data_IF_365600354246
#
_entry.id   IF_365600354246
#
_cell.length_a   1.000
_cell.length_b   1.000
_cell.length_c   1.000
_cell.angle_alpha   90.00
_cell.angle_beta   90.00
_cell.angle_gamma   90.00
#
_symmetry.space_group_name_H-M   'P 1'
#
loop_
_entity.id
_entity.type
_entity.pdbx_description
1 polymer ?
#
# COMPACT_ATOMS: atom_id res chain seq x y z
N UNK A 1 -19.07 18.58 -3.55
CA UNK A 1 -19.43 18.24 -2.31
C UNK A 1 -18.65 19.04 -1.46
N UNK A 2 -19.78 20.22 -0.63
CA UNK A 2 -18.94 21.23 -0.02
C UNK A 2 -19.25 21.03 1.74
N UNK A 3 -17.60 20.69 2.08
CA UNK A 3 -17.57 20.42 3.80
C UNK A 3 -17.85 21.40 3.60
N UNK A 4 -19.05 21.92 5.13
CA UNK A 4 -19.27 23.40 6.16
C UNK A 4 -18.33 22.57 7.18
N UNK A 5 -16.87 23.70 7.40
CA UNK A 5 -15.89 22.84 8.77
C UNK A 5 -16.78 24.45 9.75
N UNK A 6 -17.33 23.72 10.87
CA UNK A 6 -18.12 24.29 11.66
C UNK A 6 -16.61 24.60 12.60
N UNK A 7 -15.88 25.44 12.60
CA UNK A 7 -14.56 25.97 13.62
C UNK A 7 -15.17 26.05 14.86
N UNK A 8 -14.83 24.59 15.93
CA UNK A 8 -14.34 24.64 17.14
C UNK A 8 -12.97 25.08 17.74
N UNK A 9 -12.93 25.79 18.65
CA UNK A 9 -11.82 26.07 18.99
C UNK A 9 -10.96 25.28 19.79
N UNK A 10 -9.95 25.14 18.65
CA UNK A 10 -9.03 23.89 19.45
C UNK A 10 -8.62 23.87 21.08
N UNK A 11 -8.19 22.90 21.34
CA UNK A 11 -7.36 22.89 23.17
C UNK A 11 -6.05 23.48 22.91
N UNK A 12 -5.43 23.93 22.16
CA UNK A 12 -4.64 25.12 22.31
C UNK A 12 -4.80 26.42 21.93
N UNK A 13 -6.16 26.48 21.41
CA UNK A 13 -6.09 27.85 21.40
C UNK A 13 -7.11 28.44 22.56
N UNK A 14 -8.05 27.07 22.71
CA UNK A 14 -8.47 27.11 24.77
C UNK A 14 -7.84 27.93 25.55
N UNK A 15 -5.81 26.92 25.22
CA UNK A 15 -5.25 27.11 26.30
C UNK A 15 -4.73 28.54 26.65
N UNK A 16 -4.48 28.94 24.99
CA UNK A 16 -3.55 30.42 24.73
C UNK A 16 -4.73 31.48 24.96
N UNK A 17 -5.92 31.45 24.54
CA UNK A 17 -6.73 32.04 25.39
C UNK A 17 -6.89 32.50 27.07
N UNK A 18 -7.32 31.12 27.55
CA UNK A 18 -7.19 31.33 28.76
C UNK A 18 -5.96 31.84 29.29
N UNK A 19 -4.64 31.85 29.09
CA UNK A 19 -3.61 32.49 29.99
C UNK A 19 -3.59 33.57 29.65
N UNK A 20 -4.02 34.30 28.30
CA UNK A 20 -4.26 35.66 27.84
C UNK A 20 -5.62 36.55 28.96
N UNK A 21 -6.45 35.89 29.65
CA UNK A 21 -7.46 35.99 30.14
C UNK A 21 -7.14 35.46 31.99
N UNK A 22 -5.40 35.75 31.76
CA UNK A 22 -4.93 35.41 33.12
C UNK A 22 -5.01 34.45 33.91
N UNK A 23 -5.30 33.02 33.48
CA UNK A 23 -5.03 31.78 33.41
C UNK A 23 -3.89 31.48 34.12
N UNK A 24 -2.97 30.62 34.51
CA UNK A 24 -1.83 30.06 35.08
C UNK A 24 -1.59 29.04 34.98
N UNK A 25 -1.05 28.69 34.29
CA UNK A 25 -1.11 26.92 34.20
C UNK A 25 0.43 26.68 35.35
N UNK A 26 -0.85 25.68 36.23
CA UNK A 26 0.11 25.33 37.40
C UNK A 26 0.84 23.77 37.12
N UNK A 27 0.65 23.26 36.05
CA UNK A 27 1.07 21.99 35.72
C UNK A 27 0.84 21.64 34.27
N UNK A 28 2.49 21.01 33.59
CA UNK A 28 2.50 21.11 32.33
C UNK A 28 2.58 19.55 31.95
N UNK A 29 2.32 18.62 31.61
CA UNK A 29 2.90 17.23 31.11
C UNK A 29 2.21 16.66 29.59
N UNK A 30 2.50 16.89 28.86
CA UNK A 30 2.16 16.52 27.61
C UNK A 30 1.42 15.43 27.53
N UNK A 31 0.42 15.64 26.76
CA UNK A 31 -0.49 16.08 26.21
C UNK A 31 -1.15 16.84 27.24
N UNK A 32 -1.12 16.50 28.86
CA UNK A 32 -2.30 17.05 29.67
C UNK A 32 -1.46 18.56 30.35
N UNK A 33 -2.68 19.86 30.27
CA UNK A 33 -2.37 21.28 31.22
C UNK A 33 -3.05 21.17 32.56
N UNK A 34 -3.10 21.37 33.19
CA UNK A 34 -3.74 22.17 34.54
C UNK A 34 -3.81 23.46 34.39
N UNK A 35 -5.00 24.66 34.49
CA UNK A 35 -5.03 25.54 35.05
C UNK A 35 -5.73 26.10 36.15
N UNK A 36 -5.26 27.11 36.56
CA UNK A 36 -6.09 28.08 37.82
C UNK A 36 -6.24 29.34 37.07
N UNK A 37 -7.63 29.24 37.37
CA UNK A 37 -8.21 30.82 37.17
C UNK A 37 -7.79 32.12 38.05
N UNK A 38 -7.63 33.64 37.71
CA UNK A 38 -8.05 34.12 39.11
C UNK A 38 -8.60 33.79 40.27
N UNK A 39 -10.22 33.29 39.90
CA UNK A 39 -10.93 33.12 41.00
C UNK A 39 -10.42 31.49 41.81
N UNK A 40 -9.68 31.09 41.65
CA UNK A 40 -9.13 29.93 42.20
C UNK A 40 -9.34 28.70 41.52
N UNK A 41 -10.31 28.64 40.24
CA UNK A 41 -10.64 27.01 39.98
C UNK A 41 -9.61 26.31 39.23
N UNK A 42 -10.04 25.17 39.63
CA UNK A 42 -8.78 24.22 38.93
C UNK A 42 -9.43 23.82 37.97
N UNK A 43 -9.10 23.79 36.31
CA UNK A 43 -9.22 23.35 35.19
C UNK A 43 -8.15 22.50 34.69
N UNK A 44 -8.58 20.65 35.09
CA UNK A 44 -7.63 19.97 34.08
C UNK A 44 -7.99 19.77 32.12
N UNK A 45 -7.18 20.41 31.52
CA UNK A 45 -7.31 20.74 29.74
C UNK A 45 -5.90 19.23 29.06
N UNK A 46 -6.97 18.23 28.28
CA UNK A 46 -6.60 17.55 27.50
C UNK A 46 -6.12 18.18 26.27
N UNK A 47 -4.73 18.41 25.62
CA UNK A 47 -4.25 18.88 24.59
C UNK A 47 -4.30 17.87 23.41
N UNK A 48 -4.79 16.54 23.79
CA UNK A 48 -4.94 15.88 22.80
C UNK A 48 -6.50 15.63 21.96
N UNK A 49 -7.01 16.40 21.74
CA UNK A 49 -8.33 16.44 21.41
C UNK A 49 -8.24 17.40 20.13
N UNK A 50 -6.87 17.96 19.76
CA UNK A 50 -6.58 18.83 18.69
C UNK A 50 -6.61 17.47 17.45
N UNK A 51 -6.98 16.67 17.79
CA UNK A 51 -6.29 15.49 16.23
C UNK A 51 -7.62 15.70 15.68
N UNK A 52 -8.47 16.24 15.08
CA UNK A 52 -9.76 16.03 13.75
C UNK A 52 -9.08 14.96 13.16
N UNK A 53 -9.73 13.77 13.33
CA UNK A 53 -10.01 12.42 12.50
C UNK A 53 -11.17 12.85 11.43
N UNK A 54 -10.24 12.99 10.22
CA UNK A 54 -11.29 13.60 8.74
C UNK A 54 -10.93 11.72 8.88
N UNK A 55 -12.92 11.35 8.55
CA UNK A 55 -13.33 10.13 7.91
C UNK A 55 -14.32 10.08 7.04
N UNK A 56 -13.82 9.27 5.43
CA UNK A 56 -15.11 9.55 4.52
C UNK A 56 -16.23 9.28 5.61
N UNK A 57 -17.65 9.31 4.92
CA UNK A 57 -18.85 9.49 6.05
C UNK A 57 -19.83 9.17 4.69
N UNK A 58 -19.24 8.94 3.20
CA UNK A 58 -20.18 8.29 2.49
C UNK A 58 -19.52 7.91 1.30
N UNK A 59 -19.79 6.86 0.30
CA UNK A 59 -19.37 6.58 -1.12
C UNK A 59 -18.37 7.50 -1.67
N UNK A 60 -16.82 7.35 -2.07
CA UNK A 60 -16.43 8.44 -2.40
C UNK A 60 -16.99 7.71 -4.58
N UNK A 61 -16.27 8.54 -5.42
CA UNK A 61 -16.38 8.42 -6.71
C UNK A 61 -15.37 6.43 -7.18
N UNK A 62 -14.45 6.29 -6.61
CA UNK A 62 -13.88 5.45 -6.61
C UNK A 62 -14.63 3.96 -6.63
N UNK A 63 -14.86 3.17 -7.76
CA UNK A 63 -15.57 2.33 -7.66
C UNK A 63 -14.54 0.49 -7.72
N UNK A 64 -13.40 1.21 -7.96
CA UNK A 64 -12.33 -0.47 -8.13
C UNK A 64 -12.03 -1.05 -6.84
N UNK A 65 -12.57 -0.12 -5.82
CA UNK A 65 -12.15 -1.32 -4.56
C UNK A 65 -13.21 -1.96 -4.04
N UNK A 66 -12.98 -3.38 -3.62
CA UNK A 66 -14.42 -4.01 -2.78
C UNK A 66 -13.92 -4.30 -1.45
N UNK A 67 -15.21 -4.47 -0.12
CA UNK A 67 -14.81 -4.51 0.79
C UNK A 67 -14.68 -5.60 1.24
N UNK A 68 -14.05 -5.91 1.76
CA UNK A 68 -13.58 -7.43 2.69
C UNK A 68 -14.24 -7.24 4.37
N UNK A 69 -15.27 -7.66 5.11
CA UNK A 69 -16.15 -8.63 4.60
C UNK A 69 -17.10 -7.75 3.36
N UNK A 70 -17.00 -8.81 2.44
CA UNK A 70 -18.19 -8.15 1.49
C UNK A 70 -19.57 -8.03 1.15
N UNK A 71 -20.37 -6.95 1.28
CA UNK A 71 -21.38 -6.05 1.14
C UNK A 71 -21.75 -5.21 2.02
N UNK A 72 -20.25 -4.72 2.34
CA UNK A 72 -19.76 -3.16 3.11
C UNK A 72 -20.06 -2.18 2.11
N UNK A 73 -19.64 -1.17 2.73
CA UNK A 73 -19.09 0.14 1.67
C UNK A 73 -17.51 0.28 2.34
N UNK A 74 -16.91 0.56 1.01
CA UNK A 74 -15.33 0.99 0.89
C UNK A 74 -15.04 1.60 2.56
N UNK A 75 -15.43 2.84 2.28
CA UNK A 75 -15.67 3.93 2.91
C UNK A 75 -15.74 3.58 4.98
N UNK A 76 -16.28 2.02 4.99
CA UNK A 76 -16.71 2.08 5.96
C UNK A 76 -15.29 1.25 6.92
N UNK A 77 -14.30 0.60 6.06
CA UNK A 77 -13.17 -0.19 6.15
C UNK A 77 -12.29 0.85 6.51
N UNK A 78 -12.62 1.97 6.13
CA UNK A 78 -11.17 3.34 7.25
C UNK A 78 -11.77 4.14 8.26
N UNK A 79 -12.35 3.13 8.97
CA UNK A 79 -12.53 3.50 10.56
C UNK A 79 -12.23 2.97 11.92
N UNK A 80 -11.03 1.98 11.49
CA UNK A 80 -9.88 2.31 12.62
C UNK A 80 -9.62 3.07 13.76
N UNK A 81 -9.41 2.91 14.80
CA UNK A 81 -9.09 3.38 15.95
C UNK A 81 -8.05 3.11 16.43
N UNK A 82 -7.68 2.03 16.48
CA UNK A 82 -6.91 0.72 16.69
C UNK A 82 -6.69 -0.63 16.07
N UNK A 83 -6.02 -1.22 15.74
CA UNK A 83 -5.41 -1.75 14.13
C UNK A 83 -6.15 -3.09 14.63
N UNK A 84 -6.93 -3.87 13.32
CA UNK A 84 -7.66 -5.01 13.63
C UNK A 84 -7.09 -6.12 12.92
N UNK A 85 -6.02 -6.40 12.53
CA UNK A 85 -4.70 -6.93 11.68
C UNK A 85 -5.88 -7.37 10.15
N UNK A 86 -5.99 -8.24 10.04
CA UNK A 86 -6.78 -8.34 8.56
C UNK A 86 -8.27 -8.50 8.57
N UNK A 87 -9.03 -8.19 9.84
CA UNK A 87 -10.47 -8.61 9.93
C UNK A 87 -11.34 -7.67 8.58
N UNK A 88 -10.99 -6.39 9.01
CA UNK A 88 -11.77 -5.14 8.14
C UNK A 88 -10.76 -4.98 6.49
N UNK A 89 -10.85 -5.15 5.83
CA UNK A 89 -9.84 -4.05 4.44
C UNK A 89 -10.70 -3.94 3.16
N UNK A 90 -10.26 -2.87 3.09
CA UNK A 90 -10.50 -2.57 1.17
C UNK A 90 -9.85 -3.23 0.08
N UNK A 91 -9.53 -4.39 -0.99
CA UNK A 91 -9.23 -5.37 -1.70
C UNK A 91 -9.13 -4.30 -3.07
N UNK A 92 -8.18 -4.46 -3.55
CA UNK A 92 -8.81 -4.46 -5.59
C UNK A 92 -9.93 -5.88 -5.80
N UNK A 93 -10.49 -4.94 -6.65
CA UNK A 93 -11.59 -6.09 -6.99
C UNK A 93 -10.88 -6.52 -8.70
N UNK A 94 -10.12 -6.11 -8.70
CA UNK A 94 -8.99 -6.50 -10.24
C UNK A 94 -7.78 -7.26 -9.65
N UNK A 95 -7.76 -8.59 -9.70
CA UNK A 95 -7.20 -9.31 -9.37
C UNK A 95 -6.15 -9.02 -10.46
N UNK A 96 -4.90 -8.62 -10.61
CA UNK A 96 -4.19 -8.69 -11.08
C UNK A 96 -2.78 -9.52 -10.85
N UNK A 97 -3.93 -11.21 -11.25
CA UNK A 97 -2.55 -12.13 -11.50
C UNK A 97 -1.79 -11.79 -12.70
N UNK A 98 -0.92 -10.95 -12.07
CA UNK A 98 0.61 -11.04 -13.08
C UNK A 98 0.80 -12.28 -14.53
N UNK A 99 0.43 -12.40 -15.26
CA UNK A 99 -0.15 -13.31 -16.13
C UNK A 99 0.21 -14.87 -15.70
N UNK A 100 1.34 -15.00 -14.77
CA UNK A 100 2.16 -15.76 -14.84
C UNK A 100 2.95 -16.41 -15.73
N UNK A 101 3.22 -15.84 -17.02
CA UNK A 101 4.10 -16.06 -17.80
C UNK A 101 5.40 -15.59 -17.90
N UNK A 102 6.18 -16.95 -18.27
CA UNK A 102 7.46 -17.12 -18.37
C UNK A 102 8.12 -16.82 -18.92
N UNK A 103 9.90 -17.03 -19.24
CA UNK A 103 10.41 -17.93 -19.99
C UNK A 103 11.38 -18.94 -19.37
N UNK A 104 11.75 -20.36 -20.23
CA UNK A 104 12.76 -20.99 -19.46
C UNK A 104 13.67 -20.37 -20.37
N UNK A 105 14.81 -20.65 -19.63
CA UNK A 105 16.11 -19.26 -19.30
C UNK A 105 17.27 -20.44 -19.46
N UNK A 106 18.26 -20.14 -20.45
CA UNK A 106 19.65 -21.10 -19.79
C UNK A 106 20.75 -19.95 -19.79
N UNK A 107 21.54 -20.33 -19.19
CA UNK A 107 23.24 -19.59 -19.17
C UNK A 107 24.31 -19.82 -19.43
N UNK A 108 24.94 -19.68 -20.59
CA UNK A 108 26.26 -20.32 -20.74
C UNK A 108 27.53 -19.47 -21.03
N UNK A 109 28.49 -19.41 -20.81
CA UNK A 109 29.65 -18.44 -20.63
C UNK A 109 29.36 -17.04 -20.31
N UNK A 110 28.08 -17.20 -19.37
CA UNK A 110 28.00 -15.99 -18.85
C UNK A 110 26.65 -14.97 -19.35
N UNK A 111 26.25 -15.38 -20.59
CA UNK A 111 25.19 -15.30 -21.02
C UNK A 111 24.29 -15.80 -21.51
N UNK A 112 22.97 -14.86 -20.77
CA UNK A 112 21.27 -15.65 -20.77
C UNK A 112 20.66 -15.22 -22.16
N UNK A 113 20.24 -16.75 -22.46
CA UNK A 113 19.14 -16.94 -23.49
C UNK A 113 17.97 -17.45 -23.08
N UNK A 114 16.76 -16.54 -23.67
CA UNK A 114 15.61 -16.99 -23.28
C UNK A 114 14.58 -17.59 -24.65
N UNK A 115 13.94 -18.81 -23.75
CA UNK A 115 12.74 -19.44 -24.92
C UNK A 115 12.08 -18.57 -25.64
N UNK A 116 10.90 -18.48 -26.10
CA UNK A 116 9.88 -17.84 -26.70
C UNK A 116 8.92 -17.97 -24.77
N UNK A 117 7.62 -17.16 -24.85
CA UNK A 117 7.20 -16.89 -23.56
C UNK A 117 6.18 -18.09 -23.50
N UNK A 118 6.02 -18.67 -22.47
CA UNK A 118 5.04 -19.60 -22.23
C UNK A 118 3.92 -18.85 -20.87
N UNK A 119 2.82 -19.33 -21.65
CA UNK A 119 1.22 -18.88 -20.64
C UNK A 119 0.95 -19.55 -19.80
N UNK A 120 1.12 -19.98 -18.35
CA UNK A 120 0.60 -21.11 -17.47
C UNK A 120 -0.96 -21.19 -18.11
N UNK A 121 -1.63 -21.98 -17.64
CA UNK A 121 -2.81 -22.56 -17.54
C UNK A 121 -3.43 -22.42 -15.94
N UNK A 122 -4.10 -22.47 -15.72
CA UNK A 122 -4.94 -22.22 -14.23
C UNK A 122 -4.98 -23.95 -13.58
N UNK A 123 -4.18 -25.22 -14.85
CA UNK A 123 -4.38 -26.51 -14.43
C UNK A 123 -2.40 -26.73 -14.26
N UNK A 124 -2.10 -28.15 -14.22
CA UNK A 124 -1.06 -28.79 -14.11
C UNK A 124 -0.25 -28.91 -15.19
N UNK A 125 0.60 -28.21 -15.74
CA UNK A 125 1.03 -28.73 -17.33
C UNK A 125 2.50 -28.72 -17.04
N UNK A 126 3.05 -29.72 -18.04
CA UNK A 126 4.69 -29.22 -18.35
C UNK A 126 4.85 -27.97 -19.65
N UNK A 127 6.06 -27.52 -19.05
CA UNK A 127 6.02 -26.42 -20.34
C UNK A 127 7.92 -27.11 -20.85
N UNK A 128 8.28 -26.77 -21.51
CA UNK A 128 9.26 -27.14 -22.48
C UNK A 128 10.24 -26.11 -23.64
N UNK A 129 11.18 -26.39 -23.68
CA UNK A 129 11.72 -25.57 -24.90
C UNK A 129 13.36 -26.32 -25.43
N UNK A 130 13.52 -26.43 -26.25
CA UNK A 130 14.67 -27.14 -26.73
C UNK A 130 15.50 -26.48 -27.56
N UNK A 131 16.98 -26.53 -27.31
CA UNK A 131 18.04 -25.36 -28.45
C UNK A 131 18.55 -26.50 -28.92
N UNK A 132 18.70 -27.02 -29.63
CA UNK A 132 19.37 -27.98 -30.51
C UNK A 132 20.92 -27.62 -31.08
N UNK A 133 20.86 -26.38 -31.11
CA UNK A 133 22.68 -25.68 -31.09
C UNK A 133 22.50 -24.66 -30.30
N UNK A 134 24.01 -24.32 -29.68
CA UNK A 134 23.99 -23.45 -28.68
C UNK A 134 24.07 -22.30 -28.78
N UNK A 135 22.85 -21.70 -27.98
CA UNK A 135 22.19 -20.09 -28.41
C UNK A 135 23.48 -19.07 -28.68
N UNK A 136 24.71 -19.12 -28.42
CA UNK A 136 25.99 -18.03 -27.84
C UNK A 136 27.17 -17.86 -28.95
N UNK A 137 26.63 -19.12 -30.16
CA UNK A 137 27.45 -19.05 -31.61
C UNK A 137 26.73 -20.34 -32.37
N UNK A 138 25.65 -20.74 -32.22
CA UNK A 138 25.24 -21.96 -32.94
C UNK A 138 26.06 -23.25 -33.36
N UNK A 139 26.81 -23.41 -32.53
CA UNK A 139 27.75 -24.50 -32.84
C UNK A 139 27.00 -25.32 -31.93
N UNK A 140 27.51 -26.56 -31.80
CA UNK A 140 26.93 -27.88 -31.45
C UNK A 140 27.53 -27.54 -30.15
N UNK A 141 27.06 -28.43 -28.99
CA UNK A 141 27.36 -29.33 -28.15
C UNK A 141 28.08 -29.56 -27.16
N UNK A 142 28.79 -29.49 -26.68
CA UNK A 142 30.50 -29.66 -25.90
C UNK A 142 29.83 -30.76 -24.96
N UNK A 143 30.03 -31.81 -23.88
CA UNK A 143 29.79 -31.93 -22.65
C UNK A 143 30.65 -31.02 -21.94
N UNK A 144 31.76 -30.08 -22.07
CA UNK A 144 31.92 -28.87 -20.66
C UNK A 144 31.15 -27.88 -21.09
N UNK A 145 30.13 -27.53 -22.19
CA UNK A 145 29.32 -26.52 -21.93
C UNK A 145 28.00 -26.86 -21.04
N UNK A 146 27.57 -28.06 -21.56
CA UNK A 146 26.38 -28.90 -20.19
C UNK A 146 27.04 -28.63 -19.26
N UNK A 147 28.01 -29.28 -18.57
CA UNK A 147 28.68 -29.52 -17.32
C UNK A 147 28.44 -27.89 -16.68
N UNK A 148 28.74 -27.04 -17.70
CA UNK A 148 28.80 -25.78 -17.06
C UNK A 148 27.52 -24.98 -17.33
N UNK A 149 26.27 -25.72 -17.34
CA UNK A 149 24.92 -24.74 -18.38
C UNK A 149 24.36 -24.68 -16.48
N UNK A 150 23.90 -23.44 -16.63
CA UNK A 150 22.40 -23.01 -15.75
C UNK A 150 21.74 -23.02 -16.43
N UNK A 151 20.22 -23.70 -15.80
CA UNK A 151 19.45 -23.24 -16.24
C UNK A 151 18.06 -22.84 -15.12
N UNK A 152 17.13 -22.18 -15.49
CA UNK A 152 15.80 -21.64 -15.11
C UNK A 152 14.65 -20.89 -15.49
N UNK A 153 14.07 -20.46 -14.85
CA UNK A 153 12.96 -19.63 -15.41
C UNK A 153 13.51 -17.75 -15.56
N UNK A 154 12.56 -16.97 -15.93
CA UNK A 154 12.76 -15.19 -15.77
C UNK A 154 10.90 -15.10 -15.85
N UNK A 155 10.22 -14.72 -15.33
CA UNK A 155 9.02 -14.55 -14.63
C UNK A 155 9.16 -12.87 -15.49
N UNK A 156 7.95 -13.05 -16.59
CA UNK A 156 7.59 -11.85 -17.11
C UNK A 156 6.67 -11.23 -15.79
N UNK A 157 7.03 -9.36 -15.62
CA UNK A 157 6.37 -9.36 -14.68
C UNK A 157 5.65 -8.24 -15.94
N UNK A 158 4.60 -8.21 -16.21
CA UNK A 158 3.67 -7.37 -16.95
C UNK A 158 2.93 -5.98 -16.04
N UNK A 159 3.80 -5.67 -14.94
CA UNK A 159 3.07 -4.59 -14.19
C UNK A 159 3.48 -3.00 -14.80
N UNK A 160 2.00 -3.11 -15.33
CA UNK A 160 1.59 -1.57 -15.48
C UNK A 160 1.57 -1.25 -13.69
N UNK A 161 2.80 -0.71 -13.21
CA UNK A 161 2.88 -0.20 -12.48
C UNK A 161 1.59 1.37 -12.39
N UNK A 162 0.91 1.20 -11.20
CA UNK A 162 -0.50 1.89 -10.96
C UNK A 162 -0.21 3.93 -10.99
N UNK A 163 1.51 3.82 -11.15
CA UNK A 163 1.75 5.30 -11.22
C UNK A 163 1.90 5.79 -12.74
N UNK A 164 1.69 4.52 -13.41
CA UNK A 164 2.17 4.79 -14.98
C UNK A 164 0.84 4.97 -16.22
N UNK A 165 -0.16 4.95 -15.81
CA UNK A 165 -1.13 5.16 -16.26
C UNK A 165 -1.20 6.37 -16.99
N UNK A 166 -0.83 6.19 -18.77
CA UNK A 166 -0.65 7.05 -19.58
C UNK A 166 -2.01 8.22 -19.29
N UNK A 167 -1.63 9.55 -18.86
CA UNK A 167 -3.23 10.08 -18.94
C UNK A 167 -3.60 10.07 -20.26
N UNK A 168 -4.48 9.91 -20.46
CA UNK A 168 -5.42 9.62 -22.06
C UNK A 168 -5.39 11.27 -22.26
N UNK A 169 -4.87 11.60 -23.47
CA UNK A 169 -4.99 12.62 -24.47
C UNK A 169 -6.65 13.06 -24.64
#
# INVERSE_FOLDING_TARGET
MALKRVRHETCIEYLARRLSEGWKCISFKHPFAILLSPEGIIRPLDLRNDVETLRPNAPGDATNWLPHPSGEANWKNVDEAVADDVTTYNHSGVVEYGSGEFYISIKENGIITNSPLKSPTSSWGNYFHQWITRPSDSGPWTWDDVDALQIGYEARHDGRDLFNLRANS
#
